data_IF_527140087652
#
_entry.id   IF_527140087652
#
_cell.length_a   1.000
_cell.length_b   1.000
_cell.length_c   1.000
_cell.angle_alpha   90.00
_cell.angle_beta   90.00
_cell.angle_gamma   90.00
#
_symmetry.space_group_name_H-M   'P 1'
#
loop_
_entity.id
_entity.type
_entity.pdbx_description
1 polymer ?
#
# COMPACT_ATOMS: atom_id res chain seq x y z
N UNK A 1 -40.87 -17.79 26.14
CA UNK A 1 -39.17 -17.38 26.14
C UNK A 1 -38.50 -17.78 24.83
N UNK A 2 -37.64 -16.83 24.22
CA UNK A 2 -37.55 -17.16 22.95
C UNK A 2 -36.30 -16.25 23.17
N UNK A 3 -34.35 -17.14 23.18
CA UNK A 3 -33.58 -16.43 23.25
C UNK A 3 -32.78 -15.62 21.99
N UNK A 4 -33.00 -14.54 22.42
CA UNK A 4 -32.22 -13.58 20.75
C UNK A 4 -30.88 -13.63 21.35
N UNK A 5 -30.38 -14.39 20.19
CA UNK A 5 -28.81 -14.14 20.03
C UNK A 5 -28.25 -14.93 19.10
N UNK A 6 -27.91 -14.15 17.65
CA UNK A 6 -26.79 -13.79 16.83
C UNK A 6 -26.85 -13.06 16.27
N UNK A 7 -26.01 -11.83 17.72
CA UNK A 7 -24.80 -11.00 16.74
C UNK A 7 -23.72 -11.57 15.99
N UNK A 8 -24.07 -11.43 14.62
CA UNK A 8 -22.69 -12.11 14.30
C UNK A 8 -21.38 -11.95 15.05
N UNK A 9 -20.71 -13.67 14.63
CA UNK A 9 -19.55 -14.04 15.33
C UNK A 9 -18.32 -13.09 15.06
N UNK A 10 -18.02 -12.30 15.52
CA UNK A 10 -16.52 -11.03 14.81
C UNK A 10 -15.72 -12.67 14.83
N UNK A 11 -15.35 -13.00 13.39
CA UNK A 11 -13.92 -13.55 13.32
C UNK A 11 -13.03 -13.12 13.80
N UNK A 12 -12.36 -14.04 14.87
CA UNK A 12 -11.03 -13.48 15.64
C UNK A 12 -10.02 -13.92 14.45
N UNK A 13 -9.18 -13.05 13.65
CA UNK A 13 -8.36 -12.82 12.92
C UNK A 13 -6.84 -13.90 13.22
N UNK A 14 -6.42 -14.36 12.80
CA UNK A 14 -5.40 -15.05 13.56
C UNK A 14 -4.29 -13.81 13.73
N UNK A 15 -3.74 -14.12 14.47
CA UNK A 15 -2.24 -13.02 14.63
C UNK A 15 -1.47 -12.87 13.84
N UNK A 16 -0.79 -11.57 13.28
CA UNK A 16 0.21 -11.57 12.18
C UNK A 16 1.65 -12.77 12.57
N UNK A 17 2.04 -13.08 11.74
CA UNK A 17 3.26 -14.16 11.39
C UNK A 17 4.46 -13.61 12.45
N UNK A 18 4.17 -11.70 12.50
CA UNK A 18 5.29 -10.96 12.70
C UNK A 18 4.88 -9.97 13.63
N UNK A 19 5.56 -8.91 14.10
CA UNK A 19 5.11 -7.74 14.73
C UNK A 19 6.04 -6.35 13.60
N UNK A 20 4.93 -6.52 12.82
CA UNK A 20 5.45 -4.77 11.94
C UNK A 20 5.82 -3.42 12.91
N UNK A 21 6.64 -3.02 12.51
CA UNK A 21 7.09 -1.99 12.72
C UNK A 21 6.26 -0.57 12.73
N UNK A 22 4.70 -1.04 11.40
CA UNK A 22 3.98 -0.25 11.06
C UNK A 22 2.73 -1.68 10.23
N UNK A 23 1.47 -1.05 11.05
CA UNK A 23 0.37 -1.84 10.97
C UNK A 23 -0.32 -1.99 9.50
N UNK A 24 -0.25 -2.95 8.66
CA UNK A 24 -0.46 -3.22 7.52
C UNK A 24 -1.89 -3.51 7.06
N UNK A 25 -2.64 -2.53 6.58
CA UNK A 25 -4.55 -3.47 6.62
C UNK A 25 -4.57 -3.02 4.90
N UNK A 26 -5.38 -4.28 4.27
CA UNK A 26 -6.40 -3.90 3.12
C UNK A 26 -7.54 -3.93 2.74
N UNK A 27 -8.04 -3.45 1.74
CA UNK A 27 -9.68 -3.85 1.55
C UNK A 27 -9.53 -4.18 0.42
N UNK A 28 -9.98 -5.95 -0.38
CA UNK A 28 -9.90 -6.39 -1.21
C UNK A 28 -11.68 -6.26 -1.97
N UNK A 29 -11.37 -5.44 -2.89
CA UNK A 29 -12.96 -5.70 -3.80
C UNK A 29 -13.41 -6.27 -3.92
N UNK A 30 -12.92 -7.77 -4.37
CA UNK A 30 -13.82 -8.96 -4.64
C UNK A 30 -13.43 -8.88 -6.31
N UNK A 31 -12.61 -8.10 -7.25
CA UNK A 31 -12.95 -7.79 -8.72
C UNK A 31 -11.99 -8.37 -9.52
N UNK A 32 -10.95 -9.19 -9.00
CA UNK A 32 -9.71 -9.62 -9.69
C UNK A 32 -9.75 -11.54 -9.52
N UNK A 33 -8.54 -11.88 -9.96
CA UNK A 33 -8.33 -13.44 -9.60
C UNK A 33 -8.16 -13.63 -8.17
N UNK A 34 -8.43 -14.01 -7.40
CA UNK A 34 -7.96 -14.15 -5.67
C UNK A 34 -6.51 -14.97 -5.43
N UNK A 35 -6.38 -15.75 -6.71
CA UNK A 35 -5.04 -16.46 -6.66
C UNK A 35 -3.63 -15.67 -7.19
N UNK A 36 -4.11 -14.43 -8.22
CA UNK A 36 -2.93 -13.47 -7.89
C UNK A 36 -3.16 -12.39 -7.59
N UNK A 37 -4.10 -12.35 -6.94
CA UNK A 37 -4.30 -10.88 -6.10
C UNK A 37 -3.15 -11.07 -5.15
N UNK A 38 -2.33 -9.92 -4.72
CA UNK A 38 -0.72 -9.89 -3.70
C UNK A 38 -1.62 -9.61 -2.08
N UNK A 39 -2.31 -8.34 -2.18
CA UNK A 39 -2.83 -8.28 -0.84
C UNK A 39 -3.99 -9.90 -0.52
N UNK A 40 -4.24 -10.46 -0.80
CA UNK A 40 -4.63 -11.98 -0.36
C UNK A 40 -3.94 -12.81 -0.27
N UNK A 41 -2.54 -12.86 -0.77
CA UNK A 41 -1.31 -13.72 -0.94
C UNK A 41 -0.32 -12.87 0.53
N UNK A 42 -0.64 -11.99 0.57
CA UNK A 42 0.19 -11.54 1.95
C UNK A 42 -0.93 -11.93 3.44
N UNK A 43 -1.90 -11.96 3.06
CA UNK A 43 -3.15 -12.04 4.18
C UNK A 43 -3.22 -13.46 4.27
N UNK A 44 -2.79 -14.82 3.94
CA UNK A 44 -2.46 -16.05 3.43
C UNK A 44 -1.23 -16.38 4.49
N UNK A 45 -0.53 -15.26 4.58
CA UNK A 45 0.73 -15.42 4.92
C UNK A 45 1.10 -14.70 6.38
N UNK A 46 0.07 -14.38 6.17
CA UNK A 46 -0.39 -13.59 7.79
C UNK A 46 0.97 -12.06 7.81
N UNK A 47 0.92 -11.69 7.19
CA UNK A 47 1.65 -10.56 6.75
C UNK A 47 1.00 -9.15 6.86
N UNK A 48 -0.35 -9.31 6.76
CA UNK A 48 -1.45 -7.82 6.43
C UNK A 48 -2.45 -8.34 6.97
N UNK A 49 -3.37 -7.83 7.54
CA UNK A 49 -4.69 -8.15 7.82
C UNK A 49 -5.44 -7.14 6.55
N UNK A 50 -6.47 -7.80 6.32
CA UNK A 50 -7.65 -8.19 5.46
C UNK A 50 -9.08 -7.46 6.12
N UNK A 51 -9.64 -5.77 5.77
CA UNK A 51 -10.90 -5.84 6.26
C UNK A 51 -11.83 -6.53 5.10
N UNK A 52 -12.82 -6.08 5.37
CA UNK A 52 -14.37 -6.49 4.96
C UNK A 52 -14.79 -5.52 4.00
N UNK A 53 -14.46 -4.55 4.59
CA UNK A 53 -15.05 -3.10 3.74
C UNK A 53 -14.31 -1.98 3.89
N UNK A 54 -14.05 -0.66 2.74
CA UNK A 54 -13.33 0.47 2.76
C UNK A 54 -13.26 1.01 3.83
N UNK A 55 -14.83 1.05 4.93
CA UNK A 55 -14.91 1.84 5.59
C UNK A 55 -14.10 1.36 7.27
N UNK A 56 -13.68 -0.34 6.66
CA UNK A 56 -13.42 -0.92 8.72
C UNK A 56 -11.69 -0.77 8.32
N UNK A 57 -10.88 -0.15 7.75
CA UNK A 57 -9.97 0.27 7.53
C UNK A 57 -9.47 1.17 8.75
N UNK A 58 -8.75 1.59 9.39
CA UNK A 58 -8.33 1.84 10.43
C UNK A 58 -8.44 3.20 10.53
N UNK A 59 -8.86 3.88 11.47
CA UNK A 59 -9.39 5.27 11.31
C UNK A 59 -7.83 5.79 11.85
N UNK A 60 -7.31 7.34 11.27
CA UNK A 60 -6.17 7.88 10.99
C UNK A 60 -4.72 7.06 10.26
N UNK A 61 -5.01 5.99 9.74
CA UNK A 61 -4.27 5.58 9.21
C UNK A 61 -3.79 6.30 7.78
N UNK A 62 -2.69 6.06 6.90
CA UNK A 62 -2.09 6.24 6.34
C UNK A 62 -3.15 5.91 4.85
N UNK A 63 -3.74 6.04 4.11
CA UNK A 63 -4.59 5.37 2.98
C UNK A 63 -3.59 5.57 1.79
N UNK A 64 -3.11 4.84 1.11
CA UNK A 64 -2.33 4.77 0.00
C UNK A 64 -3.34 4.78 -1.77
N UNK A 65 -3.57 5.71 -1.47
CA UNK A 65 -4.53 6.81 -2.36
C UNK A 65 -3.74 7.69 -3.77
N UNK A 66 -3.89 6.70 -5.24
CA UNK A 66 -3.33 7.48 -6.34
C UNK A 66 -4.09 8.38 -6.72
N UNK A 67 -5.08 9.06 -6.30
CA UNK A 67 -5.81 10.24 -6.49
C UNK A 67 -5.55 11.16 -5.32
N UNK A 68 -4.92 11.08 -4.14
CA UNK A 68 -4.54 11.98 -3.06
C UNK A 68 -3.36 13.02 -3.99
N UNK A 69 -3.60 14.34 -3.57
CA UNK A 69 -2.86 15.70 -4.08
C UNK A 69 -1.42 15.60 -3.13
N UNK A 70 -1.44 15.14 -1.86
CA UNK A 70 0.00 15.16 -0.92
C UNK A 70 0.59 13.35 -1.21
N UNK A 71 1.89 13.47 -1.63
CA UNK A 71 2.38 12.43 -1.38
C UNK A 71 3.18 12.09 -0.09
N UNK A 72 2.99 11.07 0.14
CA UNK A 72 3.60 9.74 0.94
C UNK A 72 5.21 10.70 1.31
N UNK A 73 5.55 10.94 2.51
CA UNK A 73 6.80 11.51 3.32
C UNK A 73 7.15 11.18 4.46
N UNK A 74 8.35 11.24 5.29
CA UNK A 74 8.68 11.19 6.16
C UNK A 74 7.18 11.91 7.14
N UNK A 75 7.33 12.90 7.10
CA UNK A 75 5.93 13.30 7.50
C UNK A 75 4.76 12.30 8.16
N UNK A 76 4.40 11.82 7.69
CA UNK A 76 3.58 10.92 7.89
C UNK A 76 3.95 9.46 8.68
N UNK A 77 5.39 9.02 9.16
CA UNK A 77 5.81 8.46 10.00
C UNK A 77 5.10 8.53 11.12
N UNK A 78 4.68 9.30 11.82
CA UNK A 78 3.81 9.29 13.60
C UNK A 78 2.67 8.43 13.15
N UNK A 79 1.74 9.19 12.01
CA UNK A 79 0.53 8.72 11.56
C UNK A 79 0.63 7.11 11.56
N UNK A 80 1.80 6.80 10.71
CA UNK A 80 1.81 5.23 9.98
C UNK A 80 2.48 4.38 11.05
N UNK A 81 2.95 5.04 12.23
CA UNK A 81 3.58 3.86 13.34
C UNK A 81 2.39 3.85 14.45
N UNK A 82 1.37 4.90 14.62
CA UNK A 82 0.30 4.74 15.29
C UNK A 82 -0.94 4.00 14.79
N UNK A 83 -1.15 4.34 13.61
CA UNK A 83 -3.07 3.61 12.84
C UNK A 83 -2.19 2.35 11.84
N UNK A 84 -0.96 2.84 11.43
CA UNK A 84 -0.59 1.75 10.42
C UNK A 84 -0.89 2.44 8.65
N UNK A 85 -0.50 1.89 7.89
CA UNK A 85 -0.48 2.15 6.34
C UNK A 85 -2.16 1.14 5.33
N UNK A 86 -2.98 1.83 4.72
CA UNK A 86 -3.98 0.82 4.46
C UNK A 86 -3.81 0.92 2.89
N UNK A 87 -4.29 0.24 2.21
CA UNK A 87 -3.71 -0.08 1.04
C UNK A 87 -5.61 -0.53 0.22
N UNK A 88 -5.90 -0.06 -0.99
CA UNK A 88 -7.47 -0.62 -1.58
C UNK A 88 -6.70 -1.14 -3.17
N UNK A 89 -7.11 -2.43 -3.20
CA UNK A 89 -7.12 -3.60 -4.02
C UNK A 89 -8.08 -3.66 -4.79
N UNK A 90 -8.38 -2.90 -5.80
CA UNK A 90 -9.43 -2.84 -6.74
C UNK A 90 -9.13 -2.82 -8.16
N UNK A 91 -10.05 -3.30 -9.28
CA UNK A 91 -9.79 -2.82 -10.09
C UNK A 91 -9.71 -1.47 -11.21
N UNK A 92 -8.54 -0.39 -11.99
CA UNK A 92 -8.80 0.40 -12.26
C UNK A 92 -9.64 0.91 -13.15
N UNK A 93 -10.95 0.23 -13.05
CA UNK A 93 -12.49 0.66 -13.78
C UNK A 93 -13.04 1.46 -12.53
N UNK A 94 -13.12 1.13 -11.18
CA UNK A 94 -13.77 1.24 -9.64
C UNK A 94 -12.71 2.17 -9.05
N UNK A 95 -11.51 2.38 -9.56
CA UNK A 95 -10.39 2.92 -8.38
C UNK A 95 -11.23 4.14 -7.21
N UNK A 96 -11.48 5.35 -8.57
CA UNK A 96 -12.10 6.39 -8.15
C UNK A 96 -13.27 6.31 -6.71
N UNK A 97 -14.36 5.47 -7.34
CA UNK A 97 -15.12 5.68 -6.31
C UNK A 97 -15.14 4.79 -4.90
N UNK A 98 -14.34 3.78 -5.55
CA UNK A 98 -13.90 3.11 -3.96
C UNK A 98 -12.63 3.91 -3.18
N UNK A 99 -12.03 4.46 -3.67
CA UNK A 99 -10.78 5.50 -2.77
C UNK A 99 -12.03 6.52 -1.85
N UNK A 100 -12.57 6.58 -2.85
CA UNK A 100 -13.80 8.14 -2.54
C UNK A 100 -14.13 7.22 -1.19
N UNK A 101 -15.16 6.26 -0.90
CA UNK A 101 -15.75 5.60 0.25
C UNK A 101 -14.94 4.97 1.16
N UNK A 102 -13.20 5.27 1.10
CA UNK A 102 -12.33 4.73 1.88
C UNK A 102 -11.33 5.83 2.81
N UNK A 103 -11.70 6.98 2.15
CA UNK A 103 -10.86 8.77 2.64
C UNK A 103 -11.22 8.55 3.75
N UNK A 104 -12.38 8.53 3.87
CA UNK A 104 -13.23 8.87 5.58
C UNK A 104 -12.60 8.24 6.43
N UNK A 105 -12.26 9.77 7.71
CA UNK A 105 -11.30 9.36 8.52
C UNK A 105 -9.88 8.27 8.42
N UNK A 106 -8.78 8.03 7.08
CA UNK A 106 -8.09 8.06 6.89
C UNK A 106 -7.48 9.38 6.61
N UNK A 107 -6.19 9.12 6.12
CA UNK A 107 -4.85 10.30 5.40
C UNK A 107 -4.34 9.90 3.99
N UNK A 108 -5.02 9.68 3.24
CA UNK A 108 -4.51 10.01 1.48
C UNK A 108 -3.61 10.75 1.58
N UNK A 109 -2.53 9.41 0.66
CA UNK A 109 -1.34 9.63 0.32
C UNK A 109 -1.08 9.25 -1.25
N UNK A 110 -0.58 9.65 -1.74
CA UNK A 110 -0.20 9.10 -3.27
C UNK A 110 1.48 8.57 -3.37
N UNK A 111 1.37 7.90 -3.75
CA UNK A 111 3.35 7.24 -4.07
C UNK A 111 3.97 8.00 -5.09
N UNK A 112 5.22 8.18 -4.53
CA UNK A 112 5.95 9.07 -5.84
C UNK A 112 6.25 8.26 -7.35
N UNK A 113 6.04 8.41 -8.32
CA UNK A 113 6.82 7.94 -9.33
C UNK A 113 7.62 6.87 -8.99
N UNK A 114 7.19 5.37 -9.59
CA UNK A 114 8.03 4.20 -9.66
C UNK A 114 7.28 3.40 -10.60
N UNK A 115 7.70 2.15 -10.61
CA UNK A 115 8.03 1.61 -11.89
C UNK A 115 7.49 0.03 -11.23
N UNK A 116 6.57 -0.40 -11.89
CA UNK A 116 6.29 -1.81 -11.52
C UNK A 116 7.13 -2.83 -11.89
N UNK A 117 7.58 -3.76 -10.78
CA UNK A 117 8.10 -4.97 -11.07
C UNK A 117 7.34 -6.18 -11.47
N UNK A 118 6.09 -6.17 -10.49
CA UNK A 118 5.36 -7.85 -10.93
C UNK A 118 5.18 -8.20 -12.17
N UNK A 119 4.92 -9.10 -12.34
CA UNK A 119 4.91 -10.07 -13.91
C UNK A 119 3.97 -9.23 -14.50
N UNK A 120 2.75 -8.65 -14.07
CA UNK A 120 1.37 -8.55 -14.61
C UNK A 120 1.49 -7.32 -15.55
N UNK A 121 2.10 -5.82 -15.32
CA UNK A 121 2.11 -4.30 -15.62
C UNK A 121 3.65 -4.69 -15.18
N UNK A 122 4.71 -4.81 -15.34
CA UNK A 122 6.23 -4.67 -15.70
C UNK A 122 6.51 -3.85 -16.67
N UNK A 123 7.27 -2.83 -15.92
CA UNK A 123 7.54 -1.47 -16.91
C UNK A 123 6.68 -0.33 -16.94
N UNK A 124 5.46 -0.73 -16.14
CA UNK A 124 4.00 0.16 -16.38
C UNK A 124 4.65 1.29 -14.67
N UNK A 125 4.61 2.55 -15.41
CA UNK A 125 5.06 3.52 -13.92
C UNK A 125 3.65 3.72 -13.46
N UNK A 126 3.35 4.03 -12.26
CA UNK A 126 2.51 4.66 -11.22
C UNK A 126 1.54 3.21 -11.15
N UNK A 127 1.45 1.68 -11.92
CA UNK A 127 0.89 0.79 -11.80
C UNK A 127 1.11 -0.29 -11.29
N UNK A 128 1.79 -0.27 -9.56
CA UNK A 128 2.11 -0.62 -8.88
C UNK A 128 1.33 -1.77 -8.41
N UNK A 129 1.28 -2.96 -7.99
CA UNK A 129 0.24 -3.65 -7.05
C UNK A 129 0.37 -3.31 -5.52
N UNK A 130 -0.61 -4.17 -4.82
CA UNK A 130 -0.84 -3.86 -3.73
C UNK A 130 0.72 -3.77 -2.54
N UNK A 131 1.30 -5.09 -2.88
CA UNK A 131 2.13 -5.66 -1.99
C UNK A 131 3.56 -4.48 -2.72
N UNK A 132 3.80 -4.13 -3.96
CA UNK A 132 4.65 -2.95 -3.98
C UNK A 132 4.42 -1.82 -4.03
N UNK A 133 3.03 -1.41 -3.97
CA UNK A 133 2.61 0.11 -2.76
C UNK A 133 2.91 -0.08 -1.12
N UNK A 134 2.93 -1.22 -1.00
CA UNK A 134 3.11 -1.16 0.44
C UNK A 134 4.78 -1.10 0.79
N UNK A 135 5.20 -1.92 0.21
CA UNK A 135 7.05 -1.90 0.15
C UNK A 135 7.20 -0.63 -0.18
N UNK A 136 6.71 0.21 -0.75
CA UNK A 136 7.43 1.40 -1.56
C UNK A 136 7.10 2.33 -0.67
N UNK A 137 5.84 2.10 0.81
CA UNK A 137 4.96 3.23 1.64
C UNK A 137 6.04 2.89 2.44
N UNK A 138 6.65 1.46 2.95
CA UNK A 138 7.49 1.08 4.20
C UNK A 138 9.09 1.88 3.40
N UNK A 139 9.23 1.70 2.52
CA UNK A 139 11.07 2.46 2.45
C UNK A 139 10.83 3.59 2.65
N UNK A 140 10.26 4.69 1.53
CA UNK A 140 9.56 5.82 2.40
C UNK A 140 9.50 6.50 3.63
N UNK A 141 9.11 5.68 4.56
CA UNK A 141 8.98 5.76 5.77
C UNK A 141 9.73 4.90 7.07
N UNK A 142 11.03 4.58 6.00
CA UNK A 142 12.19 4.54 7.19
C UNK A 142 12.51 2.63 7.31
N UNK A 143 11.21 1.79 6.67
CA UNK A 143 11.20 0.78 6.84
C UNK A 143 12.22 -0.25 5.72
N UNK A 144 13.08 -0.13 5.17
CA UNK A 144 13.41 -0.89 4.46
C UNK A 144 13.41 -2.41 4.78
N UNK A 145 13.62 -3.39 5.74
CA UNK A 145 13.50 -4.44 6.34
C UNK A 145 11.86 -4.94 5.94
N UNK A 146 11.56 -4.34 6.57
CA UNK A 146 9.82 -4.67 6.58
C UNK A 146 9.59 -4.55 5.32
N UNK A 147 9.75 -3.90 4.28
CA UNK A 147 9.21 -3.69 2.97
C UNK A 147 10.22 -5.29 2.24
N UNK A 148 11.26 -5.46 2.64
CA UNK A 148 11.40 -6.70 2.02
C UNK A 148 11.38 -8.27 2.76
N UNK A 149 10.58 -7.98 3.62
CA UNK A 149 9.77 -9.11 4.06
C UNK A 149 8.46 -9.24 3.94
N UNK A 150 7.88 -8.24 3.64
CA UNK A 150 6.72 -8.50 2.55
C UNK A 150 7.10 -8.69 1.28
N UNK A 151 7.96 -8.17 0.63
CA UNK A 151 8.18 -8.87 -0.94
C UNK A 151 8.74 -10.15 -0.76
N UNK A 152 9.69 -11.16 -0.43
CA UNK A 152 10.09 -11.60 0.34
C UNK A 152 9.13 -12.86 -0.35
N UNK A 153 7.67 -13.22 -0.44
CA UNK A 153 6.97 -14.06 -0.46
C UNK A 153 6.79 -13.99 -2.23
N UNK A 154 7.29 -12.85 -3.00
CA UNK A 154 7.18 -13.10 -4.15
C UNK A 154 8.89 -12.93 -4.59
N UNK A 155 8.32 -14.06 -6.19
CA UNK A 155 9.54 -14.41 -6.66
C UNK A 155 10.70 -13.09 -7.60
N UNK A 156 9.82 -12.21 -7.87
CA UNK A 156 9.70 -10.84 -8.40
C UNK A 156 10.21 -10.04 -7.39
N UNK A 157 10.45 -9.85 -5.78
CA UNK A 157 10.49 -9.26 -4.91
C UNK A 157 12.06 -8.19 -4.80
N UNK A 158 13.30 -9.10 -5.67
CA UNK A 158 14.69 -8.35 -5.79
C UNK A 158 14.30 -7.18 -6.54
N UNK A 159 13.30 -7.55 -8.06
CA UNK A 159 13.53 -6.72 -9.73
C UNK A 159 12.52 -5.56 -8.68
N UNK A 160 12.09 -5.33 -8.38
CA UNK A 160 11.14 -4.15 -7.80
C UNK A 160 12.34 -3.42 -6.88
N UNK A 161 12.98 -3.89 -5.85
CA UNK A 161 14.04 -3.24 -5.53
C UNK A 161 15.13 -2.26 -6.87
N UNK A 162 15.47 -3.64 -7.24
CA UNK A 162 16.55 -2.82 -8.24
C UNK A 162 16.18 -1.78 -9.55
N UNK A 163 14.94 -2.20 -9.88
CA UNK A 163 14.49 -1.13 -10.46
C UNK A 163 13.78 0.25 -10.40
N UNK A 164 13.81 0.03 -8.91
CA UNK A 164 13.59 1.19 -7.71
C UNK A 164 14.33 1.90 -7.53
N UNK A 165 15.73 1.28 -7.59
CA UNK A 165 16.75 1.87 -6.31
C UNK A 165 17.00 3.24 -5.64
N UNK A 166 17.03 3.72 -6.85
CA UNK A 166 17.33 5.61 -6.90
C UNK A 166 16.18 5.94 -6.28
N UNK A 167 15.11 6.22 -7.29
CA UNK A 167 13.90 6.84 -6.59
C UNK A 167 13.65 6.59 -5.33
N UNK A 168 13.69 5.13 -5.07
CA UNK A 168 13.10 4.77 -3.39
C UNK A 168 14.52 5.44 -2.47
N UNK A 169 15.72 5.30 -3.19
CA UNK A 169 16.61 6.27 -1.82
C UNK A 169 16.16 7.52 -1.54
N UNK A 170 16.19 8.44 -3.14
CA UNK A 170 16.13 9.21 -2.80
C UNK A 170 14.73 9.95 -1.78
N UNK A 171 13.23 9.11 -2.03
CA UNK A 171 12.33 9.48 -1.84
C UNK A 171 12.00 9.17 -0.08
N UNK A 172 13.27 7.88 0.37
CA UNK A 172 13.13 7.81 1.83
C UNK A 172 13.91 9.02 2.73
N UNK A 173 15.18 9.73 2.34
CA UNK A 173 15.79 10.57 1.69
C UNK A 173 14.71 12.07 2.66
N UNK A 174 13.95 12.14 1.63
CA UNK A 174 12.83 13.29 1.56
C UNK A 174 11.83 13.73 2.83
N UNK A 175 12.18 14.58 3.61
CA UNK A 175 11.28 14.67 5.02
C UNK A 175 10.14 15.46 4.56
N UNK A 176 9.37 16.03 3.45
CA UNK A 176 8.21 16.33 3.10
C UNK A 176 7.67 15.57 2.49
N UNK A 177 6.03 16.08 1.85
CA UNK A 177 5.70 15.67 0.50
C UNK A 177 5.77 16.87 -0.42
N UNK A 178 6.76 17.91 -0.44
CA UNK A 178 7.32 19.11 -1.22
C UNK A 178 8.81 18.18 -2.08
N UNK A 179 8.79 17.61 -1.05
CA UNK A 179 10.92 17.08 -1.06
C UNK A 179 10.73 16.25 -2.13
N UNK A 180 9.84 15.15 -1.37
CA UNK A 180 9.01 14.02 -2.49
C UNK A 180 9.26 14.06 -3.71
N UNK A 181 8.07 14.87 -4.02
CA UNK A 181 7.67 15.61 -5.77
C UNK A 181 8.95 16.20 -5.98
N UNK A 182 9.81 16.91 -5.52
CA UNK A 182 10.95 17.62 -6.37
C UNK A 182 11.33 16.60 -6.39
N UNK A 183 11.90 15.43 -5.42
CA UNK A 183 13.13 14.23 -6.14
C UNK A 183 12.27 13.51 -7.42
N UNK A 184 10.94 13.47 -7.48
CA UNK A 184 10.33 12.46 -8.69
C UNK A 184 10.43 13.01 -9.80
N UNK A 185 10.77 14.30 -9.62
CA UNK A 185 11.29 14.40 -11.19
C UNK A 185 12.66 14.49 -11.67
N UNK A 186 13.54 13.63 -11.32
CA UNK A 186 14.63 13.40 -11.25
C UNK A 186 14.38 12.02 -12.42
N UNK A 187 13.29 11.24 -11.92
CA UNK A 187 13.45 9.94 -12.56
C UNK A 187 11.52 10.23 -13.58
N UNK A 188 10.99 11.57 -13.63
CA UNK A 188 10.06 10.98 -14.69
C UNK A 188 10.72 10.72 -16.28
N UNK A 189 10.05 10.48 -16.74
CA UNK A 189 10.66 10.40 -18.47
C UNK A 189 10.55 12.23 -18.99
N UNK A 190 11.34 12.76 -19.41
CA UNK A 190 11.88 14.26 -19.99
C UNK A 190 10.89 13.60 -21.52
N UNK A 191 9.73 14.87 -22.00
CA UNK A 191 8.77 14.91 -23.04
C UNK A 191 10.00 15.39 -23.91
N UNK A 192 10.94 14.52 -24.22
CA UNK A 192 12.04 14.69 -25.38
C UNK A 192 11.91 13.40 -26.21
N UNK A 193 11.13 12.54 -26.26
CA UNK A 193 10.71 11.22 -27.22
C UNK A 193 9.40 11.04 -27.44
N UNK A 194 9.13 11.73 -27.91
CA UNK A 194 7.60 11.27 -28.89
C UNK A 194 8.04 11.46 -30.80
#
# INVERSE_FOLDING_TARGET
MSPSWRRGAVREEPPLAWDPPVPLHAFWAGQDDPKKNTAKKLAKHHLIRLVESPRALPHGAILLDPFAKKALSREDHEAAHRFGVSAVDCSWAHAEPTFRNARKGLHPRALPFLVAANPTRFGKPFELSTVEAFAAALVILGHRDAAERIMAVFPWAQTFFEVNAEPLIAYAEAESSSDVVQAQELFLPSDEEE
#
